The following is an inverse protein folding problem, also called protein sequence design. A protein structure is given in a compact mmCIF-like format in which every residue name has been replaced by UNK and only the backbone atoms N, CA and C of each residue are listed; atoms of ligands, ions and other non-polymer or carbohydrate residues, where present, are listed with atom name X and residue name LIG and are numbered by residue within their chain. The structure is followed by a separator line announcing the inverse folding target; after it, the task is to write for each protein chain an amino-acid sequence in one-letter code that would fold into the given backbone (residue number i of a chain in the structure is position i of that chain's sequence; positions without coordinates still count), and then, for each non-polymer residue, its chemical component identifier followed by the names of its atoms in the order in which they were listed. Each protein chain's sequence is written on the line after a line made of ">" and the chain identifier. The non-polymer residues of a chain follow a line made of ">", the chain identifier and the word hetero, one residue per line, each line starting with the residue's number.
data_IF_906625247286
#
_entry.id   IF_906625247286
#
_cell.length_a   1.000
_cell.length_b   1.000
_cell.length_c   1.000
_cell.angle_alpha   90.00
_cell.angle_beta   90.00
_cell.angle_gamma   90.00
#
_symmetry.space_group_name_H-M   'P 1'
#
loop_
_entity.id
_entity.type
_entity.pdbx_description
1 polymer ?
#
# COMPACT_ATOMS: atom_id res chain seq x y z
N UNK A 1 -21.04 -35.88 13.86
CA UNK A 1 -19.85 -35.19 13.07
C UNK A 1 -19.53 -35.34 12.38
N UNK A 2 -20.08 -33.96 11.30
CA UNK A 2 -19.42 -34.55 9.55
C UNK A 2 -18.40 -33.48 9.26
N UNK A 3 -17.02 -34.35 9.12
CA UNK A 3 -16.27 -33.72 8.62
C UNK A 3 -16.13 -33.42 7.12
N UNK A 4 -15.72 -32.04 6.87
CA UNK A 4 -15.48 -31.49 5.27
C UNK A 4 -14.11 -31.61 4.87
N UNK A 5 -13.49 -32.49 3.90
CA UNK A 5 -12.20 -32.70 3.12
C UNK A 5 -11.92 -30.74 3.01
N UNK A 6 -10.78 -30.58 3.65
CA UNK A 6 -10.38 -29.50 3.52
C UNK A 6 -8.77 -29.62 2.73
N UNK A 7 -8.51 -29.48 1.60
CA UNK A 7 -6.97 -29.33 1.17
C UNK A 7 -6.36 -28.28 1.84
N UNK A 8 -5.17 -28.49 2.32
CA UNK A 8 -4.39 -28.11 2.71
C UNK A 8 -3.38 -27.43 1.34
N UNK A 9 -2.72 -25.88 1.16
CA UNK A 9 -1.68 -25.71 0.48
C UNK A 9 -0.70 -24.57 0.68
N UNK A 10 0.27 -24.70 0.01
CA UNK A 10 1.36 -23.79 0.81
C UNK A 10 1.70 -22.96 -0.37
N UNK A 11 1.58 -21.33 0.09
CA UNK A 11 2.05 -20.23 -0.84
C UNK A 11 3.64 -20.39 0.06
N UNK A 12 4.57 -20.50 -1.42
CA UNK A 12 5.89 -20.05 -1.02
C UNK A 12 6.27 -18.36 -0.61
N UNK A 13 6.92 -18.11 0.13
CA UNK A 13 7.19 -16.88 0.52
C UNK A 13 7.53 -15.77 -0.81
N UNK A 14 6.74 -14.51 -1.17
CA UNK A 14 7.26 -14.06 -2.39
C UNK A 14 9.24 -13.77 -2.51
N UNK A 15 9.84 -13.85 -2.78
CA UNK A 15 11.34 -12.83 -3.19
C UNK A 15 10.90 -11.90 -3.45
N UNK A 16 11.98 -11.12 -3.09
CA UNK A 16 11.32 -9.43 -3.47
C UNK A 16 13.01 -8.93 -4.31
N UNK A 17 13.10 -8.30 -5.16
CA UNK A 17 13.92 -8.27 -5.82
C UNK A 17 14.50 -6.38 -5.85
N UNK A 18 15.95 -6.72 -5.10
CA UNK A 18 16.56 -5.45 -5.03
C UNK A 18 17.72 -5.48 -6.26
N UNK A 19 18.69 -4.07 -6.25
CA UNK A 19 19.55 -3.60 -6.98
C UNK A 19 20.34 -4.87 -7.27
N UNK A 20 21.01 -5.50 -5.58
CA UNK A 20 22.08 -6.63 -5.81
C UNK A 20 21.66 -7.67 -4.86
N UNK A 21 20.24 -8.36 -5.65
CA UNK A 21 19.98 -9.72 -5.67
C UNK A 21 18.37 -9.77 -5.26
N UNK A 22 17.92 -11.17 -4.39
CA UNK A 22 16.86 -11.31 -4.13
C UNK A 22 16.96 -11.73 -2.94
N UNK A 23 15.71 -11.42 -1.51
CA UNK A 23 15.16 -11.84 -1.03
C UNK A 23 14.35 -11.23 0.08
N UNK A 24 13.63 -12.35 0.76
CA UNK A 24 12.19 -12.29 1.28
C UNK A 24 11.78 -11.35 2.06
N UNK A 25 12.90 -10.97 2.96
CA UNK A 25 12.90 -10.19 3.88
C UNK A 25 12.73 -8.27 3.16
N UNK A 26 12.01 -7.58 3.58
CA UNK A 26 12.36 -6.29 2.69
C UNK A 26 13.31 -5.22 3.74
N UNK A 27 13.96 -5.90 4.88
CA UNK A 27 14.78 -5.63 5.54
C UNK A 27 15.86 -5.48 5.10
N UNK A 28 16.61 -6.38 4.11
CA UNK A 28 17.89 -6.57 2.83
C UNK A 28 17.85 -5.43 2.79
N UNK A 29 16.89 -4.39 2.42
CA UNK A 29 17.14 -3.18 1.24
C UNK A 29 18.35 -2.42 2.17
N UNK A 30 19.02 -2.44 3.45
CA UNK A 30 20.33 -1.96 3.77
C UNK A 30 21.35 -2.86 2.93
N UNK A 31 21.52 -3.75 2.78
CA UNK A 31 22.51 -4.24 2.29
C UNK A 31 22.27 -4.42 0.28
N UNK A 32 21.35 -4.90 0.00
CA UNK A 32 21.20 -4.84 -0.99
C UNK A 32 20.64 -3.93 -2.10
N UNK A 33 20.15 -2.78 -1.19
CA UNK A 33 20.30 -1.56 -1.89
C UNK A 33 18.71 -1.10 -2.59
N UNK A 34 17.88 -0.13 -2.79
CA UNK A 34 16.60 -0.31 -3.53
C UNK A 34 16.41 -0.75 -4.83
N UNK A 35 15.47 -0.87 -5.28
CA UNK A 35 15.46 -1.72 -6.65
C UNK A 35 15.93 -0.87 -7.75
N UNK A 36 15.87 0.43 -7.60
CA UNK A 36 16.13 1.87 -8.65
C UNK A 36 17.33 2.32 -8.24
N UNK A 37 18.09 1.94 -7.04
CA UNK A 37 19.07 2.50 -6.49
C UNK A 37 19.99 3.32 -7.81
N UNK A 38 20.35 2.72 -8.98
CA UNK A 38 21.02 3.33 -10.07
C UNK A 38 20.38 4.40 -10.97
N UNK A 39 19.34 4.42 -10.76
CA UNK A 39 18.30 5.59 -11.14
C UNK A 39 18.57 7.14 -10.19
N UNK A 40 18.72 6.49 -9.30
CA UNK A 40 18.69 7.66 -8.09
C UNK A 40 19.83 7.70 -7.25
N UNK A 41 21.12 7.36 -7.83
CA UNK A 41 22.10 7.52 -7.34
C UNK A 41 22.45 8.85 -7.42
N UNK A 42 23.55 9.58 -6.49
CA UNK A 42 23.64 10.89 -6.18
C UNK A 42 22.82 12.21 -6.55
N UNK A 43 21.37 11.55 -6.66
CA UNK A 43 20.32 13.03 -6.81
C UNK A 43 20.12 13.59 -5.08
N UNK A 44 20.00 14.47 -5.64
CA UNK A 44 19.63 15.49 -4.06
C UNK A 44 18.27 15.85 -3.58
N UNK A 45 16.85 15.21 -2.88
CA UNK A 45 16.19 15.44 -2.85
C UNK A 45 16.20 16.33 -1.20
N UNK A 46 15.50 17.87 -1.78
CA UNK A 46 15.38 18.86 -0.48
C UNK A 46 14.09 18.50 0.56
N UNK A 47 14.26 18.10 1.73
CA UNK A 47 13.73 18.19 3.01
C UNK A 47 13.20 19.55 3.69
N UNK A 48 11.77 19.61 3.82
CA UNK A 48 11.05 20.75 4.71
C UNK A 48 10.32 19.72 6.10
N UNK A 49 10.48 20.53 6.58
CA UNK A 49 10.22 20.40 8.31
C UNK A 49 8.84 21.18 8.56
N UNK A 50 7.28 20.91 9.16
CA UNK A 50 6.52 21.37 9.33
C UNK A 50 6.44 20.79 11.02
N UNK A 51 6.44 21.17 11.81
CA UNK A 51 6.17 20.95 13.15
C UNK A 51 5.28 21.58 14.25
N UNK A 52 4.91 20.93 15.48
CA UNK A 52 4.02 22.01 15.62
C UNK A 52 5.14 22.24 17.18
N UNK A 53 4.83 23.60 18.33
CA UNK A 53 6.30 23.71 19.27
C UNK A 53 6.54 22.41 20.04
N UNK A 54 5.53 21.62 20.35
CA UNK A 54 5.71 20.27 21.69
C UNK A 54 6.72 19.62 20.70
N UNK A 55 6.42 19.44 19.33
CA UNK A 55 7.07 18.01 18.45
C UNK A 55 8.63 18.77 18.08
N UNK A 56 8.63 19.66 17.57
CA UNK A 56 9.63 20.99 16.68
C UNK A 56 10.95 20.26 16.96
N UNK A 57 11.57 19.88 17.91
CA UNK A 57 13.24 19.37 18.69
C UNK A 57 13.05 18.35 18.77
N UNK A 58 11.84 17.43 18.80
CA UNK A 58 12.48 16.25 18.56
C UNK A 58 12.19 15.73 17.28
N UNK A 59 11.28 16.11 16.49
CA UNK A 59 11.42 15.89 14.54
C UNK A 59 12.76 16.53 13.82
N UNK A 60 13.48 17.93 14.53
CA UNK A 60 14.56 18.00 13.93
C UNK A 60 15.80 16.70 14.50
N UNK A 61 15.49 16.44 15.57
CA UNK A 61 16.21 15.32 15.56
C UNK A 61 16.44 14.14 14.72
N UNK A 62 15.03 13.90 14.86
CA UNK A 62 14.12 12.48 14.17
C UNK A 62 14.28 12.91 12.81
N UNK A 63 14.96 14.35 11.94
CA UNK A 63 15.43 14.19 10.80
C UNK A 63 17.15 13.89 10.45
N UNK A 64 17.53 14.83 11.25
CA UNK A 64 19.02 14.50 11.39
C UNK A 64 19.72 12.77 11.64
N UNK A 65 18.75 12.03 12.21
CA UNK A 65 19.12 10.63 11.82
C UNK A 65 18.28 9.41 11.02
N UNK A 66 17.44 10.67 10.91
CA UNK A 66 17.02 9.93 9.09
C UNK A 66 18.01 10.05 8.19
N UNK A 67 18.95 11.34 8.29
CA UNK A 67 19.89 11.49 6.91
C UNK A 67 21.03 11.17 7.64
N UNK A 68 21.23 11.30 8.36
CA UNK A 68 22.83 10.57 8.95
C UNK A 68 22.57 9.14 9.53
N UNK A 69 22.04 8.70 10.16
CA UNK A 69 21.83 7.37 10.51
C UNK A 69 21.67 7.26 11.92
N UNK A 70 21.89 6.19 12.65
CA UNK A 70 21.24 5.97 13.78
C UNK A 70 21.70 4.87 14.35
N UNK A 71 22.65 4.61 15.42
CA UNK A 71 23.18 3.39 16.28
C UNK A 71 22.68 3.66 17.85
N UNK A 72 22.12 2.25 18.05
CA UNK A 72 21.94 2.38 19.56
C UNK A 72 22.00 0.73 20.15
N UNK A 73 22.67 0.54 20.68
CA UNK A 73 23.26 -0.76 21.36
C UNK A 73 23.56 -1.47 20.28
N UNK A 74 23.16 -3.08 19.32
CA UNK A 74 23.72 -3.31 18.74
C UNK A 74 22.82 -3.34 17.26
N UNK A 75 22.14 -2.11 17.18
CA UNK A 75 21.00 -2.37 16.29
C UNK A 75 21.44 -1.06 15.15
N UNK A 76 21.63 -1.01 14.04
CA UNK A 76 22.39 0.15 13.38
C UNK A 76 21.35 0.61 11.99
N UNK A 77 21.18 1.87 11.83
CA UNK A 77 20.67 2.14 10.53
C UNK A 77 21.75 3.24 9.95
N UNK A 78 22.63 2.74 8.78
CA UNK A 78 22.63 3.54 8.06
C UNK A 78 22.61 5.00 7.13
N UNK A 79 23.48 5.88 7.13
CA UNK A 79 22.81 7.23 6.76
C UNK A 79 21.91 6.91 5.62
N UNK A 80 21.16 7.87 4.82
CA UNK A 80 20.20 7.82 4.18
C UNK A 80 20.85 7.26 2.58
N UNK A 81 21.98 7.92 2.30
CA UNK A 81 22.75 7.78 1.27
C UNK A 81 23.33 6.60 1.00
N UNK A 82 23.88 6.33 2.43
CA UNK A 82 24.35 4.99 2.44
C UNK A 82 23.50 4.01 1.86
N UNK A 83 22.07 3.87 2.55
CA UNK A 83 21.50 2.49 1.93
C UNK A 83 20.98 3.16 0.39
N UNK A 84 20.15 3.98 -0.26
CA UNK A 84 19.02 4.76 -0.83
C UNK A 84 20.29 5.08 -2.13
N UNK A 85 21.29 5.51 -2.06
CA UNK A 85 22.17 6.58 -2.92
C UNK A 85 22.02 7.79 -3.25
N UNK A 86 20.31 8.38 -2.78
CA UNK A 86 20.20 9.74 -2.18
C UNK A 86 20.89 10.52 -1.27
N UNK A 87 20.43 11.86 -1.74
CA UNK A 87 21.50 12.62 -1.16
C UNK A 87 20.26 13.13 -0.49
N UNK A 88 19.67 13.89 1.01
CA UNK A 88 18.66 14.55 1.60
C UNK A 88 19.92 15.68 1.92
N UNK A 89 18.88 16.88 1.84
CA UNK A 89 19.50 17.84 2.16
C UNK A 89 18.77 18.74 3.01
N UNK A 90 18.58 19.50 4.04
CA UNK A 90 18.07 19.63 5.03
C UNK A 90 18.97 20.99 6.01
N UNK A 91 18.65 22.36 5.69
CA UNK A 91 19.02 23.42 6.75
C UNK A 91 18.39 23.76 7.63
N UNK A 92 18.71 23.23 8.69
CA UNK A 92 17.66 23.75 10.07
C UNK A 92 17.20 25.12 10.34
N UNK A 93 17.79 26.23 9.30
CA UNK A 93 17.67 28.19 9.55
C UNK A 93 16.63 27.89 8.37
N UNK A 94 16.59 26.94 7.41
CA UNK A 94 15.89 27.64 6.59
C UNK A 94 14.27 26.44 6.30
N UNK A 95 14.98 25.20 6.83
CA UNK A 95 13.97 24.03 6.10
C UNK A 95 12.98 23.71 7.18
N UNK A 96 12.80 24.70 8.20
CA UNK A 96 12.46 24.25 9.52
C UNK A 96 10.89 25.52 9.83
N UNK A 97 9.76 25.01 9.63
CA UNK A 97 8.72 26.23 9.83
C UNK A 97 7.74 25.76 11.34
N UNK A 98 7.48 26.34 12.03
CA UNK A 98 6.59 25.82 13.73
C UNK A 98 5.03 26.15 13.11
N UNK A 99 4.62 25.56 13.31
CA UNK A 99 2.86 25.24 12.87
C UNK A 99 2.51 25.25 13.61
N UNK A 100 0.69 25.21 13.35
CA UNK A 100 -0.10 24.86 13.98
C UNK A 100 -1.40 24.06 13.05
N UNK A 101 -2.35 23.19 13.81
CA UNK A 101 -3.26 22.76 12.91
C UNK A 101 -4.15 23.54 11.98
N UNK A 102 -4.36 24.86 12.77
CA UNK A 102 -5.02 25.57 11.70
C UNK A 102 -4.22 26.02 10.67
N UNK A 103 -3.45 26.51 10.81
CA UNK A 103 -2.47 27.15 9.78
C UNK A 103 -1.61 25.73 8.82
N UNK A 104 -1.91 24.84 9.20
CA UNK A 104 -0.70 23.40 8.52
C UNK A 104 -1.48 23.51 6.87
N UNK A 105 -2.43 23.78 6.36
CA UNK A 105 -2.75 24.24 5.12
C UNK A 105 -2.04 24.99 4.35
N UNK A 106 -2.21 25.90 5.01
CA UNK A 106 -1.45 27.27 4.16
C UNK A 106 0.04 27.03 4.33
N UNK A 107 0.79 26.72 5.79
CA UNK A 107 2.48 26.34 5.92
C UNK A 107 2.56 25.27 4.93
N UNK A 108 1.65 24.25 4.67
CA UNK A 108 2.22 23.29 3.62
C UNK A 108 2.40 23.01 2.15
N UNK A 109 1.28 24.41 1.92
CA UNK A 109 1.45 25.07 0.16
C UNK A 109 2.63 25.36 0.08
N UNK A 110 3.00 26.79 1.44
CA UNK A 110 3.77 27.72 0.79
C UNK A 110 5.08 26.66 0.94
N UNK A 111 5.46 25.90 2.02
CA UNK A 111 6.39 24.69 1.96
C UNK A 111 6.85 23.62 0.67
N UNK A 112 5.78 23.25 0.09
CA UNK A 112 5.83 22.91 -1.10
C UNK A 112 6.16 24.14 -2.74
N UNK A 113 5.22 24.63 -2.56
CA UNK A 113 5.65 25.72 -3.30
C UNK A 113 7.26 26.53 -3.70
N UNK A 114 7.36 26.75 -2.26
CA UNK A 114 9.27 26.76 -2.14
C UNK A 114 10.12 26.00 -2.45
N UNK A 115 9.88 24.69 -2.50
CA UNK A 115 10.40 23.18 -2.97
C UNK A 115 9.91 23.17 -4.49
N UNK A 116 8.95 23.55 -4.98
CA UNK A 116 8.79 23.54 -6.74
C UNK A 116 9.82 24.44 -7.25
N UNK A 117 10.00 25.79 -6.11
CA UNK A 117 11.11 26.73 -7.28
C UNK A 117 12.35 26.25 -6.71
N UNK A 118 12.69 25.67 -5.87
CA UNK A 118 14.47 25.70 -5.27
C UNK A 118 14.76 24.11 -5.84
N UNK A 119 13.85 23.17 -6.13
CA UNK A 119 14.38 21.44 -6.50
C UNK A 119 12.91 20.51 -7.49
N UNK A 120 13.61 19.79 -7.79
CA UNK A 120 12.68 19.21 -9.14
C UNK A 120 12.23 17.50 -8.32
N UNK A 121 12.83 17.51 -7.03
CA UNK A 121 11.98 16.35 -6.11
C UNK A 121 12.09 17.25 -4.55
N UNK A 122 11.02 16.94 -3.89
CA UNK A 122 10.88 17.57 -2.66
C UNK A 122 10.29 16.73 -1.52
N UNK A 123 10.20 16.69 -0.40
CA UNK A 123 9.59 16.00 0.67
C UNK A 123 9.80 16.90 1.64
N UNK A 124 8.25 17.57 2.59
CA UNK A 124 7.96 17.80 3.58
C UNK A 124 7.17 16.77 4.28
N UNK A 125 7.90 16.90 5.72
CA UNK A 125 7.67 16.13 6.79
C UNK A 125 6.84 17.30 7.70
N UNK A 126 5.99 16.32 8.25
CA UNK A 126 4.68 16.90 8.73
C UNK A 126 4.99 15.97 10.05
N UNK A 127 5.23 16.75 11.13
CA UNK A 127 5.45 16.28 12.72
C UNK A 127 4.47 16.84 13.59
N UNK A 128 3.47 16.19 14.23
CA UNK A 128 2.92 16.92 15.67
C UNK A 128 2.16 15.96 16.28
N UNK A 129 2.08 16.37 17.58
CA UNK A 129 1.61 15.79 18.50
C UNK A 129 -0.35 15.53 18.79
N UNK A 130 -1.02 16.63 18.36
CA UNK A 130 -2.23 16.33 17.51
C UNK A 130 -2.58 16.79 16.44
N UNK A 131 -3.18 16.32 15.58
CA UNK A 131 -3.77 16.73 14.66
C UNK A 131 -5.28 16.08 13.67
N UNK A 132 -6.39 16.87 14.25
CA UNK A 132 -7.29 16.61 13.47
C UNK A 132 -7.30 15.33 12.33
N UNK A 133 -7.87 14.61 12.25
CA UNK A 133 -8.15 13.93 10.88
C UNK A 133 -8.56 14.29 9.90
N UNK A 134 -9.76 15.70 10.18
CA UNK A 134 -10.31 16.65 8.65
C UNK A 134 -8.77 17.36 8.36
N UNK A 135 -8.18 17.64 9.16
CA UNK A 135 -7.00 18.56 8.65
C UNK A 135 -6.11 17.67 7.92
N UNK A 136 -5.69 16.60 8.80
CA UNK A 136 -4.61 15.46 8.39
C UNK A 136 -5.41 15.15 6.99
N UNK A 137 -6.77 14.72 6.73
CA UNK A 137 -7.05 14.13 5.04
C UNK A 137 -7.11 15.03 4.13
N UNK A 138 -7.81 16.34 4.23
CA UNK A 138 -7.35 17.85 3.92
C UNK A 138 -6.07 17.89 3.26
N UNK A 139 -4.53 18.19 3.83
CA UNK A 139 -4.01 18.45 3.82
C UNK A 139 -3.15 17.20 2.64
N UNK A 140 -3.54 16.36 3.12
CA UNK A 140 -3.31 14.74 2.30
C UNK A 140 -3.16 14.90 1.04
N UNK A 141 -4.99 15.51 0.58
CA UNK A 141 -5.17 14.94 -0.48
C UNK A 141 -5.29 16.48 -1.44
N UNK A 142 -4.97 17.37 -0.62
CA UNK A 142 -5.00 18.88 -1.53
C UNK A 142 -3.16 18.80 -2.00
N UNK A 143 -2.28 17.86 -0.85
CA UNK A 143 -0.65 18.30 -1.20
C UNK A 143 -0.61 16.67 -2.74
N UNK A 144 -1.71 16.19 -3.01
CA UNK A 144 -1.40 14.90 -3.69
C UNK A 144 -1.96 15.29 -4.98
N UNK A 145 -3.26 16.03 -5.27
CA UNK A 145 -3.99 16.41 -6.03
C UNK A 145 -2.73 17.61 -6.79
N UNK A 146 -2.34 18.62 -5.76
CA UNK A 146 -1.78 19.85 -6.71
C UNK A 146 -0.21 19.64 -6.93
N UNK A 147 0.71 18.71 -6.27
CA UNK A 147 2.01 18.16 -6.20
C UNK A 147 2.45 16.99 -6.82
N UNK A 148 1.41 16.05 -6.69
CA UNK A 148 1.86 14.75 -6.87
C UNK A 148 2.79 14.22 -8.51
N UNK A 149 2.75 15.47 -9.69
CA UNK A 149 2.95 15.39 -11.00
C UNK A 149 4.32 16.22 -10.75
N UNK A 150 5.07 16.37 -9.72
CA UNK A 150 6.13 17.34 -9.71
C UNK A 150 6.91 16.56 -8.93
N UNK A 151 6.88 15.54 -8.35
CA UNK A 151 7.54 14.95 -7.20
C UNK A 151 7.96 15.30 -6.22
N UNK A 152 6.98 16.08 -5.28
CA UNK A 152 7.16 16.73 -4.72
C UNK A 152 5.83 15.86 -3.41
N UNK A 153 6.56 15.74 -2.42
CA UNK A 153 5.70 14.85 -1.52
C UNK A 153 5.36 14.91 0.10
N UNK A 154 4.22 14.57 1.05
CA UNK A 154 4.39 14.61 2.26
C UNK A 154 4.67 13.40 3.05
N UNK A 155 5.11 13.28 4.14
CA UNK A 155 5.10 12.22 4.94
C UNK A 155 4.92 12.92 6.45
N UNK A 156 3.70 12.40 7.18
CA UNK A 156 3.21 12.64 8.68
C UNK A 156 3.64 12.00 9.92
N UNK A 157 4.00 11.85 10.61
CA UNK A 157 4.22 11.73 11.32
C UNK A 157 4.04 12.26 13.07
N UNK A 158 2.89 11.28 13.85
CA UNK A 158 2.89 11.39 15.25
C UNK A 158 3.87 11.90 16.50
N UNK A 159 4.23 12.92 17.29
CA UNK A 159 5.06 12.73 18.37
C UNK A 159 5.14 11.64 18.71
N UNK A 160 4.18 11.09 19.43
CA UNK A 160 3.93 10.16 20.44
C UNK A 160 4.21 8.95 19.35
N UNK A 161 4.42 8.81 18.04
CA UNK A 161 5.14 7.33 17.39
C UNK A 161 6.83 7.37 17.60
N UNK A 162 7.66 8.73 17.61
CA UNK A 162 8.80 8.82 17.72
C UNK A 162 8.92 8.52 19.11
N UNK A 163 8.06 9.11 20.02
CA UNK A 163 8.45 8.92 21.64
C UNK A 163 8.36 8.12 21.91
N UNK A 164 7.53 7.03 21.80
CA UNK A 164 7.38 5.29 21.90
C UNK A 164 8.51 4.71 21.49
N UNK A 165 9.64 5.14 20.08
CA UNK A 165 10.67 4.03 20.24
C UNK A 165 11.61 4.70 20.15
N UNK A 166 11.99 6.43 20.60
CA UNK A 166 12.93 6.77 21.28
C UNK A 166 13.80 6.17 22.00
N UNK A 167 15.14 6.03 22.03
CA UNK A 167 16.02 5.40 23.06
C UNK A 167 15.74 3.88 22.93
N UNK A 168 14.65 3.09 22.17
CA UNK A 168 14.49 1.90 21.75
C UNK A 168 15.34 1.28 20.58
N UNK A 169 15.53 0.16 20.68
CA UNK A 169 16.47 -0.25 19.21
C UNK A 169 15.22 -0.47 18.14
N UNK A 170 13.42 -0.79 18.64
CA UNK A 170 12.64 -0.01 18.19
C UNK A 170 12.74 1.54 16.57
N UNK A 171 13.40 2.14 17.49
CA UNK A 171 13.82 3.65 16.94
C UNK A 171 14.10 3.47 15.66
N UNK A 172 15.26 2.33 15.11
CA UNK A 172 15.82 1.89 13.95
C UNK A 172 15.10 1.50 13.07
N UNK A 173 14.30 0.76 13.06
CA UNK A 173 13.51 -0.07 12.38
C UNK A 173 11.89 1.03 11.94
N UNK A 174 11.42 2.32 12.75
CA UNK A 174 11.21 4.09 12.74
C UNK A 174 11.88 4.31 11.44
N UNK A 175 12.76 5.05 11.85
CA UNK A 175 13.45 5.15 10.58
C UNK A 175 13.73 4.73 9.96
N UNK A 176 13.89 3.62 9.42
CA UNK A 176 13.85 2.07 8.03
C UNK A 176 13.02 2.28 7.58
N UNK A 177 11.30 2.34 8.04
CA UNK A 177 10.06 2.64 7.75
C UNK A 177 9.82 4.00 6.83
N UNK A 178 10.31 4.94 7.22
CA UNK A 178 10.12 6.13 7.23
C UNK A 178 11.16 6.26 5.79
N UNK A 179 11.91 5.97 5.97
CA UNK A 179 13.21 6.06 4.91
C UNK A 179 13.14 5.61 3.88
N UNK A 180 12.25 4.13 3.91
CA UNK A 180 11.65 3.57 2.48
C UNK A 180 10.73 4.46 2.13
N UNK A 181 9.42 4.86 2.91
CA UNK A 181 8.27 5.70 2.34
C UNK A 181 9.24 6.98 1.89
N UNK A 182 10.12 7.80 2.85
CA UNK A 182 10.48 8.77 1.74
C UNK A 182 10.83 8.30 0.34
N UNK A 183 12.00 7.64 0.35
CA UNK A 183 12.17 6.89 -0.96
C UNK A 183 11.18 6.98 -1.95
N UNK A 184 10.38 5.63 -1.39
CA UNK A 184 9.11 5.57 -2.28
C UNK A 184 8.37 6.66 -2.61
N UNK A 185 7.91 7.83 -2.18
CA UNK A 185 7.25 8.84 -2.47
C UNK A 185 7.76 9.76 -3.87
N UNK A 186 9.23 9.65 -3.35
CA UNK A 186 10.20 10.88 -3.92
C UNK A 186 10.41 9.73 -5.74
N UNK A 187 9.72 8.77 -5.80
CA UNK A 187 9.91 8.46 -7.31
C UNK A 187 10.44 7.23 -7.04
N UNK A 188 11.37 6.79 -5.98
CA UNK A 188 12.26 5.00 -5.60
C UNK A 188 10.85 4.22 -5.92
N UNK A 189 11.12 3.30 -6.83
CA UNK A 189 11.32 1.63 -6.11
C UNK A 189 11.77 1.20 -5.11
N UNK A 190 11.83 0.76 -3.97
CA UNK A 190 12.57 0.03 -3.12
C UNK A 190 12.81 -1.29 -3.20
N UNK A 191 11.98 -2.34 -3.33
CA UNK A 191 11.93 -3.19 -4.24
C UNK A 191 10.46 -3.79 -5.17
N UNK A 192 10.75 -4.99 -5.79
CA UNK A 192 9.58 -5.20 -6.42
C UNK A 192 9.59 -7.06 -6.33
N UNK A 193 8.64 -7.68 -6.79
CA UNK A 193 8.34 -8.92 -6.39
C UNK A 193 9.48 -9.46 -7.61
N UNK A 194 10.08 -10.61 -7.15
CA UNK A 194 11.50 -11.11 -8.20
C UNK A 194 10.67 -12.23 -9.21
N UNK A 195 9.42 -12.44 -8.68
CA UNK A 195 8.81 -13.65 -9.70
C UNK A 195 7.46 -12.97 -10.26
N UNK A 196 7.11 -13.26 -11.47
CA UNK A 196 5.81 -12.97 -11.83
C UNK A 196 4.80 -13.80 -10.89
N UNK A 197 4.19 -12.86 -10.44
CA UNK A 197 2.37 -13.19 -9.97
C UNK A 197 1.64 -14.11 -11.05
N UNK A 198 1.63 -13.48 -12.28
CA UNK A 198 0.81 -14.08 -13.45
C UNK A 198 1.75 -14.89 -14.37
N UNK A 199 1.27 -15.55 -14.93
CA UNK A 199 1.97 -16.48 -16.08
C UNK A 199 2.10 -15.67 -17.66
N UNK A 200 0.80 -14.90 -17.48
CA UNK A 200 0.90 -13.75 -18.59
C UNK A 200 1.40 -12.90 -18.28
N UNK A 201 0.92 -11.79 -19.61
CA UNK A 201 1.33 -10.41 -19.53
C UNK A 201 -0.11 -9.37 -18.84
N UNK A 202 -0.67 -9.90 -17.93
CA UNK A 202 -1.64 -9.45 -17.25
C UNK A 202 -1.90 -7.92 -16.64
N UNK A 203 -3.00 -7.53 -16.23
CA UNK A 203 -3.22 -7.14 -15.38
C UNK A 203 -3.80 -7.48 -13.85
N UNK A 204 -3.59 -6.69 -12.86
CA UNK A 204 -4.15 -6.65 -11.67
C UNK A 204 -4.92 -5.51 -11.24
N UNK A 205 -6.35 -5.49 -11.51
CA UNK A 205 -7.38 -4.15 -10.79
C UNK A 205 -7.75 -4.54 -9.38
N UNK A 206 -6.89 -3.65 -8.68
CA UNK A 206 -7.75 -3.11 -7.29
C UNK A 206 -8.90 -2.59 -6.70
N UNK A 207 -9.94 -2.82 -6.80
CA UNK A 207 -11.08 -2.07 -6.68
C UNK A 207 -11.61 -1.86 -5.36
N UNK A 208 -11.49 -0.60 -4.53
CA UNK A 208 -11.69 -0.76 -3.06
C UNK A 208 -12.85 0.42 -2.99
N UNK A 209 -13.54 0.57 -1.87
CA UNK A 209 -14.51 1.33 -1.73
C UNK A 209 -14.70 1.83 -0.73
N UNK A 210 -14.79 3.19 -0.74
CA UNK A 210 -15.22 4.22 0.67
C UNK A 210 -16.60 4.73 0.71
N UNK A 211 -17.19 4.62 1.69
CA UNK A 211 -18.56 5.10 1.71
C UNK A 211 -18.48 6.33 2.79
N UNK A 212 -19.00 7.55 1.99
CA UNK A 212 -19.50 8.55 2.58
C UNK A 212 -20.90 9.11 2.96
N UNK A 213 -21.03 8.90 4.38
CA UNK A 213 -22.44 9.00 4.66
C UNK A 213 -22.81 10.38 4.34
N UNK A 214 -23.85 10.77 3.63
CA UNK A 214 -24.06 12.23 3.74
C UNK A 214 -25.18 12.10 5.25
N UNK A 215 -25.46 12.94 6.00
CA UNK A 215 -25.50 13.00 7.20
C UNK A 215 -26.96 13.80 6.84
N UNK A 216 -27.36 14.31 5.89
CA UNK A 216 -28.30 15.44 5.38
C UNK A 216 -29.51 14.43 4.37
N UNK A 217 -29.29 13.66 4.25
CA UNK A 217 -30.35 13.12 3.01
C UNK A 217 -30.17 11.53 3.20
N UNK A 218 -31.48 10.89 3.38
CA UNK A 218 -31.87 9.48 3.46
C UNK A 218 -31.98 8.84 1.89
N UNK A 219 -31.63 9.68 1.11
CA UNK A 219 -32.14 9.58 -0.88
C UNK A 219 -30.90 9.15 -1.64
N UNK A 220 -29.55 9.31 -1.43
CA UNK A 220 -28.27 8.53 -1.83
C UNK A 220 -26.92 8.45 -1.03
N UNK A 221 -26.46 7.50 -1.62
CA UNK A 221 -25.05 7.20 -0.65
C UNK A 221 -24.31 7.47 -1.48
N UNK A 222 -23.26 8.26 -1.33
CA UNK A 222 -21.94 8.52 -2.44
C UNK A 222 -20.63 7.29 -2.14
N UNK A 223 -20.54 6.90 -2.58
CA UNK A 223 -19.67 5.92 -2.30
C UNK A 223 -18.04 6.18 -3.46
N UNK A 224 -16.81 5.62 -3.06
CA UNK A 224 -15.66 6.16 -3.92
C UNK A 224 -14.90 4.54 -3.96
N UNK A 225 -14.88 4.72 -5.29
CA UNK A 225 -14.02 3.51 -5.64
C UNK A 225 -12.91 3.68 -6.27
N UNK A 226 -11.65 3.52 -5.77
CA UNK A 226 -10.60 3.68 -5.76
C UNK A 226 -10.06 2.42 -6.30
N UNK A 227 -9.85 2.56 -7.99
CA UNK A 227 -9.37 1.57 -9.02
C UNK A 227 -7.82 1.56 -9.24
N UNK A 228 -7.19 0.77 -8.35
CA UNK A 228 -5.62 0.67 -8.54
C UNK A 228 -5.33 -0.62 -9.93
N UNK A 229 -4.30 -0.24 -10.65
CA UNK A 229 -4.34 -1.30 -12.02
C UNK A 229 -2.80 -1.13 -11.75
N UNK A 230 -2.05 -2.73 -11.08
CA UNK A 230 -1.23 -2.97 -11.25
C UNK A 230 -0.53 -3.73 -12.09
N UNK A 231 0.82 -4.57 -12.40
CA UNK A 231 1.23 -5.31 -13.22
C UNK A 231 1.78 -6.64 -12.70
N UNK A 232 1.62 -7.19 -13.42
CA UNK A 232 2.12 -8.96 -13.32
C UNK A 232 3.52 -8.92 -12.06
N UNK A 233 3.88 -8.22 -11.24
CA UNK A 233 5.48 -7.84 -10.70
C UNK A 233 4.43 -6.95 -9.46
N UNK A 234 3.35 -6.41 -9.32
CA UNK A 234 2.82 -6.22 -8.25
C UNK A 234 3.09 -4.57 -8.21
N UNK A 235 4.00 -3.73 -9.21
CA UNK A 235 4.08 -2.28 -9.46
C UNK A 235 2.68 -1.65 -10.12
N UNK A 236 2.61 -0.59 -9.47
CA UNK A 236 1.43 0.04 -9.22
C UNK A 236 1.71 0.91 -10.51
N UNK A 237 0.38 0.76 -11.69
CA UNK A 237 0.61 1.35 -12.62
C UNK A 237 -0.01 2.64 -12.76
N UNK A 238 -1.25 2.48 -12.15
CA UNK A 238 -2.34 3.66 -12.30
C UNK A 238 -3.17 3.63 -11.09
N UNK A 239 -3.81 5.16 -10.57
CA UNK A 239 -4.70 4.86 -9.50
C UNK A 239 -5.94 5.76 -9.96
N UNK A 240 -7.14 5.30 -10.64
CA UNK A 240 -8.25 6.02 -11.07
C UNK A 240 -9.49 6.46 -9.82
N UNK A 241 -9.48 7.46 -9.28
CA UNK A 241 -10.62 7.68 -7.80
C UNK A 241 -12.07 7.63 -8.91
N UNK A 242 -12.73 7.57 -8.99
CA UNK A 242 -14.19 7.19 -9.51
C UNK A 242 -15.27 7.64 -8.19
N UNK A 243 -16.22 8.66 -8.17
CA UNK A 243 -17.31 8.79 -7.59
C UNK A 243 -18.47 7.96 -8.01
N UNK A 244 -19.53 7.40 -7.45
CA UNK A 244 -20.44 6.28 -7.55
C UNK A 244 -21.90 6.35 -6.62
N UNK A 245 -22.76 7.22 -7.26
CA UNK A 245 -24.09 7.41 -6.55
C UNK A 245 -24.77 6.37 -6.56
N UNK A 246 -25.38 5.55 -5.26
CA UNK A 246 -26.75 4.77 -5.20
C UNK A 246 -27.37 4.99 -4.31
N UNK A 247 -28.70 4.57 -4.59
CA UNK A 247 -29.74 4.20 -3.66
C UNK A 247 -29.85 3.42 -2.41
N UNK A 248 -30.14 4.07 -1.56
CA UNK A 248 -29.88 2.78 0.10
C UNK A 248 -30.84 1.53 -0.32
N UNK A 249 -31.40 1.52 -1.55
CA UNK A 249 -32.35 0.13 -1.89
C UNK A 249 -31.64 -0.54 -2.58
N UNK A 250 -30.45 -0.02 -3.57
CA UNK A 250 -30.04 -0.84 -4.17
C UNK A 250 -28.63 -1.23 -3.88
N UNK A 251 -28.09 0.26 -2.54
CA UNK A 251 -26.90 -0.36 -1.58
C UNK A 251 -27.37 -1.86 -0.77
N UNK A 252 -28.50 -2.20 -0.19
CA UNK A 252 -29.09 -2.94 0.33
C UNK A 252 -29.23 -4.04 -0.32
N UNK A 253 -29.55 -4.43 -2.10
CA UNK A 253 -29.65 -5.53 -2.69
C UNK A 253 -27.85 -5.78 -2.79
N UNK A 254 -27.73 -5.15 -4.18
CA UNK A 254 -26.37 -5.54 -4.51
C UNK A 254 -25.08 -5.26 -3.62
N UNK A 255 -25.02 -4.73 -2.33
CA UNK A 255 -23.75 -4.27 -2.02
C UNK A 255 -23.26 -3.37 -2.69
N UNK A 256 -21.66 -2.98 -2.01
CA UNK A 256 -20.75 -1.97 -2.98
C UNK A 256 -20.41 -2.54 -4.35
N UNK A 257 -20.54 -2.44 -5.36
CA UNK A 257 -20.12 -2.47 -6.86
C UNK A 257 -19.92 -1.20 -7.27
N UNK A 258 -19.34 -1.59 -8.97
CA UNK A 258 -19.16 -0.66 -9.93
C UNK A 258 -20.01 -0.47 -10.57
N UNK A 259 -20.92 0.19 -11.43
CA UNK A 259 -21.66 0.03 -12.36
C UNK A 259 -21.46 0.01 -13.75
N UNK A 260 -22.36 -1.23 -14.28
CA UNK A 260 -21.64 -1.81 -15.53
C UNK A 260 -20.90 -0.76 -16.61
N UNK A 261 -21.43 0.37 -16.71
CA UNK A 261 -20.94 1.55 -17.63
C UNK A 261 -19.80 1.93 -17.46
N UNK A 262 -20.01 1.73 -16.24
CA UNK A 262 -18.36 2.41 -16.00
C UNK A 262 -17.41 1.66 -15.59
N UNK A 263 -17.61 0.40 -15.27
CA UNK A 263 -16.21 -0.88 -15.41
C UNK A 263 -16.29 -1.19 -16.78
N UNK A 264 -16.78 -1.18 -17.36
CA UNK A 264 -16.89 -1.10 -18.90
C UNK A 264 -15.97 0.04 -19.55
N UNK A 265 -16.11 1.19 -19.13
CA UNK A 265 -15.21 2.49 -19.97
C UNK A 265 -13.91 2.24 -18.65
N UNK A 266 -14.11 1.92 -17.99
CA UNK A 266 -12.69 1.69 -17.02
C UNK A 266 -11.79 0.53 -17.44
N UNK A 267 -12.32 -0.47 -17.87
CA UNK A 267 -11.58 -1.44 -18.45
C UNK A 267 -11.12 -1.33 -19.55
N UNK A 268 -11.93 -0.95 -20.84
CA UNK A 268 -11.81 -0.19 -22.40
C UNK A 268 -10.78 0.45 -22.24
N UNK A 269 -10.75 1.68 -21.17
CA UNK A 269 -9.19 2.54 -21.44
C UNK A 269 -8.00 1.57 -20.87
N UNK A 270 -8.25 0.95 -20.24
CA UNK A 270 -7.22 0.10 -19.41
C UNK A 270 -6.43 -0.65 -20.42
N UNK A 271 -7.19 -1.09 -21.48
CA UNK A 271 -7.04 -1.91 -22.21
C UNK A 271 -6.23 -1.46 -23.24
N UNK A 272 -6.90 0.03 -23.71
CA UNK A 272 -6.45 0.25 -24.49
C UNK A 272 -4.92 0.99 -23.89
N UNK A 273 -4.79 1.66 -23.03
CA UNK A 273 -3.88 2.39 -22.39
C UNK A 273 -2.29 1.13 -22.54
N UNK A 274 -2.43 0.04 -22.00
CA UNK A 274 -1.45 -1.31 -22.10
C UNK A 274 -1.10 -1.83 -22.61
N UNK A 275 -2.73 -1.92 -24.06
CA UNK A 275 -2.27 -2.68 -24.54
C UNK A 275 -2.90 -4.10 -24.67
N UNK A 276 -2.28 -4.96 -26.03
CA UNK A 276 -3.05 -6.42 -25.27
C UNK A 276 -2.36 -6.85 -24.11
N UNK A 277 -3.57 -7.05 -23.20
CA UNK A 277 -3.76 -7.76 -21.51
C UNK A 277 -4.07 -8.87 -22.02
N UNK A 278 -3.42 -10.32 -21.69
CA UNK A 278 -4.18 -11.75 -22.34
C UNK A 278 -4.65 -12.13 -20.72
N UNK A 279 -4.63 -11.43 -19.57
CA UNK A 279 -5.29 -11.91 -18.75
C UNK A 279 -5.63 -10.70 -17.45
N UNK A 280 -6.66 -11.08 -17.05
CA UNK A 280 -7.31 -9.51 -16.09
C UNK A 280 -7.83 -10.04 -14.90
N UNK A 281 -6.72 -9.80 -13.81
CA UNK A 281 -7.70 -10.19 -12.42
C UNK A 281 -7.74 -9.01 -11.82
N UNK A 282 -9.48 -9.28 -11.22
CA UNK A 282 -9.98 -8.12 -10.60
C UNK A 282 -10.12 -8.67 -8.76
N UNK A 283 -9.40 -7.92 -7.93
CA UNK A 283 -9.59 -8.13 -6.88
C UNK A 283 -10.49 -7.06 -6.33
N UNK A 284 -11.54 -7.08 -5.21
CA UNK A 284 -12.68 -6.44 -5.00
C UNK A 284 -12.39 -7.07 -3.38
N UNK A 285 -12.73 -5.79 -2.71
CA UNK A 285 -13.03 -5.91 -1.17
C UNK A 285 -14.70 -6.28 -1.28
N UNK A 286 -15.55 -5.97 -1.99
CA UNK A 286 -16.83 -6.17 -2.05
C UNK A 286 -17.11 -7.45 -2.59
N UNK A 287 -18.67 -8.11 -2.69
CA UNK A 287 -18.90 -9.03 -3.50
C UNK A 287 -19.14 -8.62 -5.03
N UNK A 288 -18.80 -9.27 -5.98
CA UNK A 288 -19.08 -9.56 -7.14
C UNK A 288 -20.68 -9.22 -7.51
N UNK A 289 -20.74 -8.29 -8.35
CA UNK A 289 -22.37 -8.45 -8.47
C UNK A 289 -22.60 -9.11 -10.41
N UNK A 290 -23.93 -9.54 -10.85
CA UNK A 290 -23.64 -10.17 -12.06
C UNK A 290 -23.80 -8.50 -13.44
N UNK A 291 -24.00 -7.80 -13.03
CA UNK A 291 -23.48 -6.49 -13.78
C UNK A 291 -22.33 -6.06 -14.11
N UNK A 292 -21.32 -6.31 -13.03
CA UNK A 292 -19.72 -6.35 -13.24
C UNK A 292 -19.26 -7.48 -14.26
N UNK A 293 -19.82 -8.86 -13.75
CA UNK A 293 -19.54 -10.09 -14.54
C UNK A 293 -19.80 -9.48 -16.15
N UNK A 294 -21.10 -9.00 -16.42
CA UNK A 294 -21.44 -9.01 -17.90
C UNK A 294 -20.23 -7.97 -18.52
N UNK A 295 -20.25 -6.74 -17.55
CA UNK A 295 -19.15 -5.31 -18.23
C UNK A 295 -17.87 -6.09 -18.57
N UNK A 296 -17.31 -6.98 -18.01
CA UNK A 296 -16.05 -7.72 -17.67
C UNK A 296 -16.37 -8.64 -19.30
N UNK A 297 -16.98 -9.46 -19.21
CA UNK A 297 -17.58 -10.29 -20.42
C UNK A 297 -17.23 -9.95 -21.76
N UNK A 298 -18.21 -8.53 -21.61
CA UNK A 298 -18.38 -8.18 -23.02
C UNK A 298 -16.99 -7.18 -23.17
N UNK A 299 -15.80 -6.97 -22.41
CA UNK A 299 -15.00 -6.00 -22.99
C UNK A 299 -13.87 -7.52 -23.25
N UNK A 300 -13.86 -8.18 -22.46
CA UNK A 300 -13.04 -9.66 -23.29
C UNK A 300 -13.43 -9.68 -24.24
N UNK A 301 -14.66 -10.23 -24.32
CA UNK A 301 -14.97 -10.89 -25.80
C UNK A 301 -15.02 -9.74 -27.10
N UNK A 302 -15.08 -8.66 -27.23
CA UNK A 302 -14.40 -7.20 -27.66
C UNK A 302 -13.08 -6.91 -27.79
N UNK A 303 -12.52 -7.73 -27.10
CA UNK A 303 -10.40 -8.04 -27.37
C UNK A 303 -9.68 -8.73 -27.34
N UNK A 304 -10.64 -10.02 -27.17
CA UNK A 304 -10.27 -11.59 -27.13
C UNK A 304 -10.27 -11.65 -29.08
N UNK A 305 -9.37 -12.65 -29.13
CA UNK A 305 -9.80 -13.52 -30.84
C UNK A 305 -9.00 -14.67 -30.52
N UNK A 306 -9.36 -15.56 -31.67
CA UNK A 306 -8.36 -17.16 -31.54
C UNK A 306 -6.92 -16.75 -31.40
N UNK A 307 -6.57 -15.81 -31.60
CA UNK A 307 -4.88 -15.92 -31.80
C UNK A 307 -4.63 -14.98 -30.43
N UNK A 308 -5.39 -14.32 -29.73
CA UNK A 308 -5.11 -13.83 -28.69
C UNK A 308 -6.36 -13.85 -27.35
N UNK A 309 -6.35 -14.90 -26.97
CA UNK A 309 -7.16 -15.19 -25.81
C UNK A 309 -7.31 -14.16 -24.44
N UNK A 310 -7.97 -13.56 -23.91
CA UNK A 310 -8.47 -12.77 -22.84
C UNK A 310 -8.89 -13.60 -22.06
N UNK A 311 -8.05 -13.94 -21.01
CA UNK A 311 -8.55 -14.40 -19.47
C UNK A 311 -9.15 -13.30 -18.56
N UNK A 312 -9.94 -13.91 -17.70
CA UNK A 312 -10.48 -12.82 -16.87
C UNK A 312 -10.40 -13.86 -15.47
N UNK A 313 -10.35 -13.28 -13.88
CA UNK A 313 -10.18 -13.67 -12.74
C UNK A 313 -10.80 -12.77 -12.16
N UNK A 314 -12.06 -13.05 -11.07
CA UNK A 314 -12.81 -12.41 -10.07
C UNK A 314 -12.40 -12.89 -8.53
N UNK A 315 -11.67 -12.01 -8.14
CA UNK A 315 -11.55 -12.11 -6.62
C UNK A 315 -11.99 -11.37 -5.51
N UNK A 316 -13.22 -11.75 -4.49
CA UNK A 316 -14.00 -11.42 -3.61
C UNK A 316 -12.77 -11.40 -2.41
N UNK A 317 -11.88 -10.11 -2.44
CA UNK A 317 -10.99 -10.36 -1.07
C UNK A 317 -12.09 -9.93 0.44
N UNK A 318 -12.00 -10.79 1.19
CA UNK A 318 -12.37 -10.98 3.05
C UNK A 318 -11.36 -10.57 3.76
N UNK A 319 -11.27 -9.29 4.76
CA UNK A 319 -10.52 -9.44 5.71
C UNK A 319 -11.27 -9.65 7.02
N UNK A 320 -12.60 -9.75 7.20
CA UNK A 320 -13.06 -9.66 8.27
C UNK A 320 -14.03 -11.14 8.49
N UNK A 321 -13.17 -12.44 8.44
CA UNK A 321 -13.32 -13.85 8.63
C UNK A 321 -13.41 -14.27 9.99
N UNK A 322 -14.25 -15.19 10.15
CA UNK A 322 -14.41 -15.99 11.42
C UNK A 322 -13.82 -17.11 11.66
N UNK A 323 -12.57 -17.55 10.61
CA UNK A 323 -11.79 -18.70 10.26
C UNK A 323 -10.45 -18.36 11.65
N UNK A 324 -10.55 -19.19 12.52
CA UNK A 324 -9.05 -18.95 13.25
C UNK A 324 -8.70 -20.43 12.75
N UNK A 325 -6.99 -20.54 12.87
CA UNK A 325 -6.28 -22.05 12.13
C UNK A 325 -5.15 -22.44 13.85
N UNK A 326 -4.88 -23.18 14.54
CA UNK A 326 -3.96 -23.53 15.24
C UNK A 326 -3.05 -24.53 14.61
N UNK A 327 -1.87 -24.18 14.68
CA UNK A 327 -0.77 -25.44 14.42
C UNK A 327 -0.58 -25.96 15.40
N UNK A 328 -1.05 -27.18 16.19
CA UNK A 328 -0.78 -27.68 17.65
C UNK A 328 0.39 -28.66 17.42
N UNK A 329 1.67 -28.79 16.10
CA UNK A 329 2.82 -28.87 16.36
C UNK A 329 3.64 -27.75 16.62
N UNK A 330 3.33 -26.81 16.45
CA UNK A 330 3.56 -25.62 17.50
C UNK A 330 3.62 -25.68 18.62
N UNK A 331 4.74 -24.50 19.49
CA UNK A 331 4.82 -24.85 20.75
C UNK A 331 4.06 -23.81 21.51
N UNK A 332 3.56 -22.60 20.41
CA UNK A 332 2.73 -21.37 20.24
C UNK A 332 1.19 -21.78 19.66
N UNK A 333 1.06 -22.96 19.20
CA UNK A 333 -0.11 -22.75 18.49
C UNK A 333 -0.31 -22.14 16.61
N UNK A 334 0.82 -21.50 16.62
CA UNK A 334 0.71 -20.31 15.74
C UNK A 334 1.04 -21.01 14.35
N UNK A 335 -0.19 -20.49 13.63
CA UNK A 335 0.17 -21.30 12.35
C UNK A 335 1.41 -20.44 11.55
N UNK A 336 1.73 -21.11 10.01
CA UNK A 336 2.43 -20.57 9.33
C UNK A 336 2.08 -19.58 8.52
N UNK A 337 2.64 -18.62 7.77
CA UNK A 337 2.43 -17.86 6.93
C UNK A 337 2.00 -18.54 5.84
N UNK A 338 1.29 -18.07 5.14
CA UNK A 338 1.47 -18.63 3.26
C UNK A 338 0.73 -19.79 3.14
N UNK A 339 0.03 -20.65 4.67
CA UNK A 339 -1.04 -21.51 4.89
C UNK A 339 -2.27 -20.98 3.76
N UNK A 340 -2.56 -21.87 3.06
CA UNK A 340 -4.02 -21.69 2.25
C UNK A 340 -4.51 -22.98 2.12
N UNK A 341 -6.01 -22.68 3.14
CA UNK A 341 -6.76 -23.82 3.03
C UNK A 341 -7.82 -24.32 1.46
N UNK A 342 -8.14 -24.27 0.96
CA UNK A 342 -9.15 -25.03 -0.25
C UNK A 342 -9.99 -25.41 0.64
N UNK A 343 -11.35 -24.97 0.25
CA UNK A 343 -12.34 -25.47 0.95
C UNK A 343 -13.62 -25.47 -0.93
N UNK A 344 -13.49 -26.16 -1.47
CA UNK A 344 -14.52 -26.99 -2.32
C UNK A 344 -15.77 -27.39 -1.51
N UNK A 345 -16.52 -26.18 -1.59
CA UNK A 345 -17.94 -26.38 -1.33
C UNK A 345 -18.87 -26.50 -2.44
N UNK A 346 -19.27 -28.30 -2.55
CA UNK A 346 -20.19 -28.84 -3.38
C UNK A 346 -21.21 -27.78 -3.96
N UNK A 347 -22.16 -26.73 -2.31
CA UNK A 347 -23.56 -25.76 -2.86
C UNK A 347 -22.52 -24.20 -3.19
N UNK A 348 -21.34 -24.12 -3.19
CA UNK A 348 -21.27 -22.70 -3.23
C UNK A 348 -20.46 -22.29 -5.20
N UNK A 349 -21.37 -21.67 -5.66
CA UNK A 349 -20.73 -21.37 -7.20
C UNK A 349 -19.47 -20.99 -7.50
N UNK A 350 -18.33 -20.43 -6.07
CA UNK A 350 -17.57 -20.06 -6.03
C UNK A 350 -16.36 -20.61 -5.10
N UNK A 351 -15.22 -21.13 -5.52
CA UNK A 351 -14.05 -21.28 -4.98
C UNK A 351 -13.52 -20.69 -3.87
N UNK A 352 -13.37 -21.25 -2.53
CA UNK A 352 -12.96 -20.48 -1.40
C UNK A 352 -11.48 -20.88 -1.12
N UNK A 353 -10.73 -20.02 -0.80
CA UNK A 353 -9.68 -20.30 -0.73
C UNK A 353 -9.35 -19.11 1.15
N UNK A 354 -9.00 -20.07 2.21
CA UNK A 354 -8.42 -19.13 3.55
C UNK A 354 -7.33 -19.15 3.84
N UNK A 355 -6.54 -18.08 3.49
CA UNK A 355 -5.42 -17.41 2.95
C UNK A 355 -4.64 -16.93 4.64
N UNK A 356 -3.20 -17.55 4.97
CA UNK A 356 -3.08 -16.88 6.40
C UNK A 356 -1.84 -15.77 6.03
N UNK A 357 -1.92 -14.74 5.81
CA UNK A 357 -0.83 -13.58 6.12
C UNK A 357 0.04 -13.24 7.34
N UNK A 358 -0.72 -14.02 8.57
CA UNK A 358 0.53 -13.69 9.02
C UNK A 358 0.63 -14.81 9.58
N UNK A 359 1.94 -15.08 10.49
CA UNK A 359 1.84 -16.48 11.29
C UNK A 359 3.89 -16.54 11.63
N UNK A 360 4.03 -17.88 11.80
CA UNK A 360 5.29 -17.99 11.73
C UNK A 360 6.24 -18.04 10.16
N UNK A 361 7.41 -17.33 10.35
CA UNK A 361 8.24 -17.57 8.60
C UNK A 361 8.88 -18.79 8.74
N UNK A 362 8.73 -19.49 7.77
CA UNK A 362 9.00 -21.41 7.70
C UNK A 362 10.58 -21.61 7.41
N UNK A 363 11.80 -20.42 7.88
CA UNK A 363 13.01 -20.72 7.41
C UNK A 363 13.94 -20.15 9.02
N UNK A 364 13.39 -19.18 9.86
CA UNK A 364 13.70 -18.37 10.80
C UNK A 364 12.98 -18.46 12.23
N UNK A 365 13.27 -19.97 12.57
CA UNK A 365 12.77 -19.87 14.31
C UNK A 365 13.01 -18.94 14.97
N UNK A 366 14.01 -17.74 14.95
CA UNK A 366 14.03 -16.63 15.63
C UNK A 366 13.57 -15.39 15.23
N UNK A 367 12.67 -15.31 14.60
CA UNK A 367 12.68 -13.71 14.06
C UNK A 367 11.52 -13.14 14.41
N UNK A 368 9.67 -13.69 15.09
CA UNK A 368 9.20 -13.02 15.51
C UNK A 368 8.41 -13.88 16.76
N UNK A 369 8.10 -12.76 17.78
CA UNK A 369 7.70 -13.89 19.13
C UNK A 369 6.35 -13.67 19.10
N UNK A 370 5.58 -14.24 20.03
CA UNK A 370 4.00 -14.33 19.86
C UNK A 370 3.37 -13.49 19.11
N UNK A 371 3.00 -13.87 17.75
CA UNK A 371 2.28 -13.21 17.24
C UNK A 371 0.65 -13.32 17.93
N UNK A 372 -0.18 -12.70 18.18
CA UNK A 372 -1.46 -12.74 18.65
C UNK A 372 -2.63 -13.87 17.15
N UNK A 373 -3.53 -14.37 17.31
CA UNK A 373 -4.26 -15.24 16.87
C UNK A 373 -4.34 -14.63 15.34
N UNK A 374 -4.08 -15.15 14.00
CA UNK A 374 -3.49 -14.25 13.25
C UNK A 374 -5.11 -14.48 12.64
N UNK A 375 -5.53 -13.82 11.72
CA UNK A 375 -6.73 -13.68 10.71
C UNK A 375 -6.08 -13.92 9.25
N UNK A 376 -7.16 -14.70 8.89
CA UNK A 376 -6.99 -15.23 7.74
C UNK A 376 -7.47 -14.30 6.36
N UNK A 377 -7.06 -14.03 5.44
CA UNK A 377 -7.76 -13.95 4.38
C UNK A 377 -8.83 -14.53 3.89
N UNK A 378 -10.10 -14.10 3.33
CA UNK A 378 -10.65 -15.05 2.85
C UNK A 378 -11.12 -14.94 1.25
N UNK A 379 -10.39 -15.74 0.01
CA UNK A 379 -10.91 -15.21 -1.15
C UNK A 379 -11.86 -16.12 -1.50
N UNK A 380 -12.47 -15.71 -2.45
CA UNK A 380 -13.99 -16.43 -3.02
C UNK A 380 -14.07 -16.19 -4.48
#
# INVERSE_FOLDING_TARGET
>A
MTYEIISALRVQEPGLQFYNGIHVSPRKIMSLKPFSYRELLDEEVRVKLLADIDTLDLSIKFVDHLINGYSISNETIPSFHKVFGLKLSFNRNNDVKKTTPDNLLVDLEEALDNLRSESSRGIVLIAMKDLPTHVYKRSKIKSMMAYSGLHLRTQFIKKKTIESYAGTKGYVYLLLNVATAVYAKIGGTPWKLSRSILSTKGLILGISFSRRRDKLSDKEMIYYGAIQILDRYGEHLDTQIRMFIASPKELASKGLFVPYDKLKSILDEVIKRYGKVPQIVIHKSAPIVDEEIKAVREIVEKYSDERYPVFYVFAHVKTNTIYRAYDISAGDYSIQRGLMLLRSNKSSKWIQYIMFTTGRLYRTVSERGKLGTPRPLELA
#
